data_IF_459709933928
#
_entry.id   IF_459709933928
#
_cell.length_a   1.000
_cell.length_b   1.000
_cell.length_c   1.000
_cell.angle_alpha   90.00
_cell.angle_beta   90.00
_cell.angle_gamma   90.00
#
_symmetry.space_group_name_H-M   'P 1'
#
loop_
_entity.id
_entity.type
_entity.pdbx_description
1 polymer ?
#
# COMPACT_ATOMS: atom_id res chain seq x y z
N UNK A 1 -12.22 13.88 31.71
CA UNK A 1 -12.43 13.83 30.34
C UNK A 1 -12.25 15.10 29.28
N UNK A 2 -12.53 16.12 28.98
CA UNK A 2 -12.45 17.29 28.84
C UNK A 2 -11.15 17.73 28.28
N UNK A 3 -10.23 17.42 29.40
CA UNK A 3 -8.70 17.69 28.95
C UNK A 3 -8.33 17.15 27.49
N UNK A 4 -8.21 15.60 28.31
CA UNK A 4 -8.20 14.52 27.31
C UNK A 4 -8.19 14.50 25.13
N UNK A 5 -10.02 14.78 25.33
CA UNK A 5 -10.55 15.41 24.23
C UNK A 5 -9.47 16.16 23.61
N UNK A 6 -9.51 17.59 24.23
CA UNK A 6 -8.36 18.70 24.04
C UNK A 6 -7.29 18.54 23.37
N UNK A 7 -6.35 17.57 23.97
CA UNK A 7 -5.36 17.13 23.81
C UNK A 7 -4.90 16.09 22.36
N UNK A 8 -5.97 15.39 22.59
CA UNK A 8 -6.70 14.19 21.07
C UNK A 8 -6.87 15.21 20.11
N UNK A 9 -7.39 16.25 20.39
CA UNK A 9 -7.48 17.33 18.46
C UNK A 9 -6.33 17.52 18.35
N UNK A 10 -5.39 18.75 19.51
CA UNK A 10 -3.88 19.08 19.27
C UNK A 10 -3.29 17.99 18.52
N UNK A 11 -3.27 16.82 19.44
CA UNK A 11 -2.18 15.66 18.42
C UNK A 11 -2.54 15.40 17.42
N UNK A 12 -3.99 15.13 16.73
CA UNK A 12 -4.60 14.76 15.61
C UNK A 12 -3.57 15.82 14.48
N UNK A 13 -4.27 17.37 14.77
CA UNK A 13 -3.98 18.10 13.80
C UNK A 13 -2.17 18.35 14.21
N UNK A 14 -1.42 17.77 14.86
CA UNK A 14 -0.10 17.81 14.62
C UNK A 14 0.29 16.65 13.45
N UNK A 15 -0.56 15.64 13.85
CA UNK A 15 -0.35 14.29 13.38
C UNK A 15 -0.27 14.36 11.90
N UNK A 16 -1.70 15.43 11.09
CA UNK A 16 -2.30 15.59 9.90
C UNK A 16 -1.14 16.56 9.47
N UNK A 17 -0.25 18.09 10.09
CA UNK A 17 0.69 18.46 9.91
C UNK A 17 1.78 17.88 9.32
N UNK A 18 2.31 16.95 10.56
CA UNK A 18 3.52 16.16 10.02
C UNK A 18 3.15 15.43 8.74
N UNK A 19 2.59 14.68 8.37
CA UNK A 19 2.19 13.48 7.39
C UNK A 19 1.89 14.56 6.28
N UNK A 20 1.47 15.57 5.70
CA UNK A 20 1.29 16.61 4.62
C UNK A 20 2.51 17.27 4.60
N UNK A 21 3.69 17.73 5.74
CA UNK A 21 4.77 17.64 5.22
C UNK A 21 5.41 16.60 4.75
N UNK A 22 5.29 15.55 5.80
CA UNK A 22 6.61 14.61 4.64
C UNK A 22 6.12 14.05 3.37
N UNK A 23 4.53 13.96 3.23
CA UNK A 23 3.82 13.62 1.66
C UNK A 23 4.88 15.31 1.04
N UNK A 24 5.21 16.14 1.06
CA UNK A 24 5.59 16.96 0.32
C UNK A 24 6.75 17.25 0.01
N UNK A 25 7.87 16.56 0.92
CA UNK A 25 9.48 15.94 0.85
C UNK A 25 9.15 15.31 0.06
N UNK A 26 8.74 13.80 0.55
CA UNK A 26 8.27 12.66 -0.55
C UNK A 26 8.17 13.53 -1.73
N UNK A 27 7.18 14.01 -2.18
CA UNK A 27 6.84 14.74 -3.41
C UNK A 27 8.40 15.05 -4.25
N UNK A 28 9.22 16.44 -3.45
CA UNK A 28 10.26 17.36 -3.70
C UNK A 28 11.29 15.85 -4.18
N UNK A 29 11.61 15.35 -3.32
CA UNK A 29 12.61 14.12 -3.33
C UNK A 29 12.19 12.97 -4.66
N UNK A 30 11.21 12.91 -4.65
CA UNK A 30 10.26 11.67 -6.27
C UNK A 30 10.79 13.03 -7.24
N UNK A 31 10.41 14.16 -7.35
CA UNK A 31 10.74 15.50 -8.45
C UNK A 31 12.40 15.26 -8.48
N UNK A 32 13.17 14.96 -7.54
CA UNK A 32 14.42 15.44 -7.67
C UNK A 32 15.27 14.23 -8.67
N UNK A 33 15.06 13.00 -8.00
CA UNK A 33 15.35 11.69 -8.49
C UNK A 33 15.19 11.22 -9.64
N UNK A 34 13.96 12.05 -9.99
CA UNK A 34 13.49 11.93 -11.96
C UNK A 34 14.38 12.83 -12.98
N UNK A 35 14.55 13.64 -11.96
CA UNK A 35 15.62 14.89 -13.25
C UNK A 35 17.24 14.34 -12.77
N UNK A 36 17.63 13.86 -14.08
CA UNK A 36 18.71 13.83 -14.57
C UNK A 36 19.64 15.21 -13.98
N UNK A 37 20.39 15.27 -13.19
CA UNK A 37 21.20 16.13 -12.15
C UNK A 37 22.52 16.25 -12.68
N UNK A 38 22.69 15.87 -13.88
CA UNK A 38 23.82 16.14 -14.95
C UNK A 38 23.80 17.23 -15.65
N UNK A 39 24.20 18.79 -15.27
CA UNK A 39 24.12 19.24 -16.10
C UNK A 39 25.26 19.24 -17.48
N UNK A 40 24.77 18.91 -18.44
CA UNK A 40 25.70 18.57 -19.32
C UNK A 40 24.98 17.59 -20.70
N UNK A 41 25.95 17.20 -21.63
CA UNK A 41 25.02 16.20 -22.67
C UNK A 41 25.59 15.08 -21.89
N UNK A 42 25.00 14.03 -21.71
CA UNK A 42 24.79 12.50 -21.76
C UNK A 42 25.19 12.20 -23.19
N UNK A 43 26.34 11.08 -22.57
CA UNK A 43 26.70 10.11 -23.78
C UNK A 43 26.00 8.97 -23.79
N UNK A 44 25.17 8.36 -25.00
CA UNK A 44 24.33 7.19 -24.82
C UNK A 44 24.51 6.08 -23.86
N UNK A 45 26.06 5.72 -23.39
CA UNK A 45 26.34 4.47 -22.17
C UNK A 45 26.15 5.35 -21.23
N UNK A 46 26.04 6.30 -20.80
CA UNK A 46 25.99 6.64 -19.52
C UNK A 46 24.20 6.92 -19.14
N UNK A 47 23.66 7.07 -20.41
CA UNK A 47 21.73 6.70 -20.59
C UNK A 47 21.83 5.40 -19.88
N UNK A 48 22.42 4.22 -21.10
CA UNK A 48 22.09 3.09 -20.27
C UNK A 48 22.38 2.23 -19.19
N UNK A 49 23.48 2.78 -18.71
CA UNK A 49 24.00 2.33 -17.03
C UNK A 49 22.90 3.02 -16.13
N UNK A 50 22.69 4.06 -16.33
CA UNK A 50 21.42 5.10 -15.69
C UNK A 50 20.26 4.20 -15.48
N UNK A 51 19.66 3.76 -16.46
CA UNK A 51 18.77 2.68 -17.06
C UNK A 51 19.05 1.64 -16.46
N UNK A 52 20.34 1.14 -16.50
CA UNK A 52 20.33 -0.15 -15.98
C UNK A 52 20.57 -0.33 -14.11
N UNK A 53 20.98 0.94 -13.72
CA UNK A 53 20.84 1.30 -12.37
C UNK A 53 19.11 1.35 -12.10
N UNK A 54 18.18 1.78 -12.44
CA UNK A 54 17.20 2.26 -12.32
C UNK A 54 16.10 0.58 -12.23
N UNK A 55 17.00 0.08 -12.98
CA UNK A 55 15.97 -1.32 -12.88
C UNK A 55 16.24 -2.08 -11.77
N UNK A 56 17.64 -2.28 -11.25
CA UNK A 56 18.42 -3.18 -10.20
C UNK A 56 17.78 -2.57 -9.17
N UNK A 57 17.48 -1.21 -9.08
CA UNK A 57 16.95 -0.91 -7.52
C UNK A 57 15.34 -1.13 -7.22
N UNK A 58 14.89 -1.05 -8.56
CA UNK A 58 13.23 -1.79 -8.60
C UNK A 58 13.31 -2.78 -8.35
N UNK A 59 14.08 -3.73 -8.50
CA UNK A 59 13.68 -5.08 -8.43
C UNK A 59 14.23 -5.47 -7.33
N UNK A 60 15.30 -4.36 -6.49
CA UNK A 60 15.67 -5.03 -4.84
C UNK A 60 14.21 -4.34 -3.96
N UNK A 61 13.79 -3.40 -4.09
CA UNK A 61 12.07 -2.56 -3.46
C UNK A 61 11.26 -3.74 -3.93
N UNK A 62 11.16 -4.24 -5.06
CA UNK A 62 9.61 -5.98 -4.96
C UNK A 62 10.72 -6.70 -4.16
N UNK A 63 11.42 -7.10 -4.44
CA UNK A 63 12.02 -8.22 -3.01
C UNK A 63 12.35 -8.09 -2.01
N UNK A 64 12.82 -6.39 -1.48
CA UNK A 64 12.16 -5.74 -0.03
C UNK A 64 10.82 -6.06 0.55
N UNK A 65 9.80 -5.75 -0.16
CA UNK A 65 8.60 -5.93 -0.61
C UNK A 65 8.27 -7.13 -0.04
N UNK A 66 9.11 -8.02 -0.80
CA UNK A 66 8.16 -9.64 -0.73
C UNK A 66 8.64 -10.20 0.37
N UNK A 67 10.06 -9.96 0.69
CA UNK A 67 10.50 -10.41 1.82
C UNK A 67 9.66 -9.64 3.15
N UNK A 68 9.07 -8.96 3.14
CA UNK A 68 8.18 -7.81 3.86
C UNK A 68 6.69 -8.78 4.07
N UNK A 69 6.26 -9.20 3.20
CA UNK A 69 5.28 -9.48 2.66
C UNK A 69 5.06 -11.49 2.82
N UNK A 70 6.01 -11.79 2.67
CA UNK A 70 6.63 -13.43 3.43
C UNK A 70 6.36 -13.68 5.05
N UNK A 71 7.00 -12.43 5.47
CA UNK A 71 6.78 -12.76 7.21
C UNK A 71 5.57 -12.06 7.86
N UNK A 72 3.95 -11.74 6.56
CA UNK A 72 2.84 -11.12 6.77
C UNK A 72 1.97 -12.57 6.25
N UNK A 73 2.33 -13.63 6.67
CA UNK A 73 1.22 -14.93 6.42
C UNK A 73 0.79 -14.93 5.12
N UNK A 74 1.41 -15.42 4.17
CA UNK A 74 0.52 -15.87 2.72
C UNK A 74 -0.07 -16.85 3.01
N UNK A 75 -0.13 -17.34 4.22
CA UNK A 75 -1.86 -18.40 4.22
C UNK A 75 -3.45 -18.02 4.53
N UNK A 76 -3.65 -17.10 3.15
CA UNK A 76 -4.69 -16.92 3.37
C UNK A 76 -5.91 -17.91 4.02
N UNK A 77 -6.43 -17.15 4.39
CA UNK A 77 -7.17 -18.02 5.51
C UNK A 77 -8.74 -18.42 4.81
N UNK A 78 -8.63 -19.64 4.67
CA UNK A 78 -10.35 -20.12 3.97
C UNK A 78 -11.14 -19.42 4.13
N UNK A 79 -12.23 -18.74 3.13
CA UNK A 79 -13.16 -17.70 3.56
C UNK A 79 -13.91 -18.42 3.86
N UNK A 80 -14.57 -17.90 4.93
CA UNK A 80 -16.25 -18.82 5.34
C UNK A 80 -16.92 -18.03 4.23
N UNK A 81 -18.39 -18.50 4.14
CA UNK A 81 -19.20 -18.26 3.50
C UNK A 81 -19.78 -17.23 4.52
N UNK A 82 -20.28 -15.71 4.32
CA UNK A 82 -20.59 -14.64 5.22
C UNK A 82 -21.91 -14.89 5.51
N UNK A 83 -22.86 -15.39 4.97
CA UNK A 83 -24.10 -16.11 5.53
C UNK A 83 -23.86 -17.36 6.53
N UNK A 84 -23.77 -17.95 5.99
CA UNK A 84 -23.48 -19.60 7.11
C UNK A 84 -22.34 -19.75 7.92
N UNK A 85 -21.46 -19.27 7.62
CA UNK A 85 -19.79 -19.41 8.36
C UNK A 85 -19.28 -20.72 8.17
N UNK A 86 -19.95 -21.37 7.05
CA UNK A 86 -19.23 -23.34 6.63
C UNK A 86 -17.88 -22.78 5.39
N UNK A 87 -17.21 -23.32 5.61
CA UNK A 87 -16.14 -23.13 4.21
C UNK A 87 -16.55 -23.83 3.24
N UNK A 88 -15.81 -23.75 1.81
CA UNK A 88 -16.25 -24.55 0.95
C UNK A 88 -17.36 -24.07 -0.33
N UNK A 89 -18.00 -22.67 0.08
CA UNK A 89 -18.91 -22.16 -0.53
C UNK A 89 -19.05 -20.40 -0.38
N UNK A 90 -19.34 -19.59 -1.01
CA UNK A 90 -19.39 -17.93 -0.76
C UNK A 90 -20.62 -17.98 -0.79
N UNK A 91 -21.43 -16.85 0.00
CA UNK A 91 -22.44 -16.20 0.28
C UNK A 91 -23.22 -16.06 -1.21
N UNK A 92 -22.87 -15.73 -2.14
CA UNK A 92 -24.17 -15.96 -3.51
C UNK A 92 -24.16 -17.21 -3.75
N UNK A 93 -23.49 -18.40 -3.44
CA UNK A 93 -23.79 -20.06 -3.74
C UNK A 93 -24.19 -20.84 -2.55
N UNK A 94 -24.66 -19.84 -1.53
CA UNK A 94 -25.14 -19.94 -0.08
C UNK A 94 -26.32 -20.65 -0.19
N UNK A 95 -26.81 -22.13 0.07
CA UNK A 95 -28.23 -22.88 0.41
C UNK A 95 -29.21 -21.97 1.28
N UNK A 96 -28.56 -21.55 2.44
CA UNK A 96 -29.41 -20.78 3.28
C UNK A 96 -30.06 -19.38 2.63
N UNK A 97 -28.76 -18.15 1.35
CA UNK A 97 -29.33 -17.78 1.13
C UNK A 97 -30.77 -17.84 0.18
N UNK A 98 -30.78 -18.82 -0.25
CA UNK A 98 -32.01 -19.36 -1.21
C UNK A 98 -33.26 -19.24 -0.82
N UNK A 99 -33.27 -20.08 0.21
CA UNK A 99 -34.72 -20.00 1.87
C UNK A 99 -34.93 -18.79 2.05
N UNK A 100 -34.23 -17.45 1.76
CA UNK A 100 -34.64 -15.79 2.81
C UNK A 100 -35.35 -15.61 1.88
N UNK A 101 -35.30 -15.87 0.03
CA UNK A 101 -35.74 -14.87 -1.05
C UNK A 101 -37.55 -15.76 -0.95
N UNK A 102 -37.39 -17.09 -0.65
CA UNK A 102 -38.65 -18.01 -0.70
C UNK A 102 -39.69 -17.32 0.82
N UNK A 103 -40.08 -16.00 0.67
CA UNK A 103 -41.40 -16.33 1.99
C UNK A 103 -42.56 -14.83 0.77
N UNK A 104 -43.77 -15.96 0.95
CA UNK A 104 -44.71 -15.23 0.20
C UNK A 104 -45.22 -13.98 1.23
#
# INVERSE_FOLDING_TARGET
AEMMMHSAVLLKAEVKALQAANEQKKRRERKRKRRIMQGGSLSIQEGEDMLQSAKVEAQVRTEVVSERSQQVGSTGRQKRCGICGIMGHNSRTCTRHKDSITIE
#
